data_IF_102389367676
#
_entry.id   IF_102389367676
#
_cell.length_a   1.000
_cell.length_b   1.000
_cell.length_c   1.000
_cell.angle_alpha   90.00
_cell.angle_beta   90.00
_cell.angle_gamma   90.00
#
_symmetry.space_group_name_H-M   'P 1'
#
loop_
_entity.id
_entity.type
_entity.pdbx_description
1 polymer ?
#
# COMPACT_ATOMS: atom_id res chain seq x y z
N UNK A 1 9.46 13.59 -5.73
CA UNK A 1 10.39 12.07 -5.70
C UNK A 1 9.39 11.28 -4.74
N UNK A 2 9.11 10.18 -5.12
CA UNK A 2 8.60 9.15 -4.49
C UNK A 2 9.51 8.45 -3.48
N UNK A 3 9.26 7.96 -2.24
CA UNK A 3 9.93 6.71 -1.21
C UNK A 3 9.22 5.89 -1.01
N UNK A 4 9.99 4.79 -0.62
CA UNK A 4 9.72 3.26 -1.01
C UNK A 4 10.46 2.46 0.11
N UNK A 5 9.56 1.27 0.70
CA UNK A 5 10.17 0.29 1.76
C UNK A 5 9.46 -0.76 0.99
N UNK A 6 10.27 -2.02 0.63
CA UNK A 6 9.96 -3.04 0.04
C UNK A 6 10.24 -3.96 1.26
N UNK A 7 9.17 -5.47 1.18
CA UNK A 7 9.77 -6.43 2.29
C UNK A 7 8.50 -7.33 2.34
N UNK A 8 9.36 -8.77 2.75
CA UNK A 8 8.57 -9.86 2.77
C UNK A 8 8.12 -10.40 4.07
N UNK A 9 6.78 -10.14 4.27
CA UNK A 9 6.23 -10.45 5.79
C UNK A 9 5.17 -11.47 5.59
N UNK A 10 5.30 -12.79 6.65
CA UNK A 10 4.18 -13.83 6.62
C UNK A 10 2.70 -12.65 7.85
N UNK A 11 2.01 -13.50 8.18
CA UNK A 11 0.51 -13.15 8.31
C UNK A 11 1.16 -12.58 9.80
N UNK A 12 2.05 -13.32 10.60
CA UNK A 12 2.36 -12.98 11.98
C UNK A 12 3.42 -11.51 12.06
N UNK A 13 4.28 -11.53 11.25
CA UNK A 13 5.06 -9.84 10.74
C UNK A 13 4.30 -8.75 10.80
N UNK A 14 3.40 -9.28 9.31
CA UNK A 14 2.47 -8.22 9.30
C UNK A 14 1.06 -8.26 10.56
N UNK A 15 0.62 -9.19 11.09
CA UNK A 15 0.42 -8.43 12.48
C UNK A 15 0.85 -7.76 13.55
N UNK A 16 2.04 -7.97 13.42
CA UNK A 16 3.11 -6.77 14.48
C UNK A 16 2.65 -5.50 13.89
N UNK A 17 2.89 -5.27 12.19
CA UNK A 17 2.75 -4.45 11.71
C UNK A 17 1.76 -3.17 12.41
N UNK A 18 0.72 -4.33 11.96
CA UNK A 18 -0.63 -3.62 11.96
C UNK A 18 -1.06 -2.91 13.64
N UNK A 19 -0.40 -4.38 14.56
CA UNK A 19 -0.34 -3.36 15.96
C UNK A 19 0.36 -2.05 16.02
N UNK A 20 1.29 -1.79 15.73
CA UNK A 20 2.05 -0.60 15.95
C UNK A 20 1.04 0.40 14.77
N UNK A 21 0.85 0.59 14.29
CA UNK A 21 -0.08 1.37 13.06
C UNK A 21 -1.59 1.70 13.90
N UNK A 22 -2.10 0.53 14.77
CA UNK A 22 -3.39 0.67 15.66
C UNK A 22 -3.14 1.97 17.20
N UNK A 23 -1.61 1.62 17.64
CA UNK A 23 -1.38 2.71 18.47
C UNK A 23 -2.01 4.05 18.17
N UNK A 24 -2.35 4.34 16.90
CA UNK A 24 -2.42 5.68 16.29
C UNK A 24 -3.88 5.65 15.77
N UNK A 25 -4.48 6.47 16.57
CA UNK A 25 -6.12 6.72 16.71
C UNK A 25 -6.35 7.27 15.04
N UNK A 26 -5.65 7.60 14.75
CA UNK A 26 -6.46 8.52 13.29
C UNK A 26 -6.04 7.36 11.76
N UNK A 27 -4.74 6.81 11.88
CA UNK A 27 -4.70 5.70 11.30
C UNK A 27 -5.73 5.17 10.96
N UNK A 28 -5.94 5.22 9.34
CA UNK A 28 -7.01 4.16 8.92
C UNK A 28 -6.74 3.62 7.13
N UNK A 29 -7.56 2.01 7.00
CA UNK A 29 -6.92 1.58 5.74
C UNK A 29 -8.57 2.21 4.68
N UNK A 30 -8.33 2.15 3.36
CA UNK A 30 -9.07 3.05 2.36
C UNK A 30 -8.65 1.61 0.99
N UNK A 31 -9.54 1.58 0.48
CA UNK A 31 -9.39 0.86 -0.93
C UNK A 31 -9.08 1.66 -1.72
N UNK A 32 -8.50 1.42 -2.83
CA UNK A 32 -8.11 2.40 -4.10
C UNK A 32 -8.73 2.95 -4.86
N UNK A 33 -10.12 1.81 -4.80
CA UNK A 33 -11.16 1.75 -5.82
C UNK A 33 -12.54 1.32 -5.49
N UNK A 34 -13.19 1.93 -5.42
CA UNK A 34 -14.99 1.31 -5.09
C UNK A 34 -15.51 2.25 -6.16
N UNK A 35 -16.76 1.36 -6.32
CA UNK A 35 -18.35 1.35 -7.09
C UNK A 35 -19.29 2.42 -6.12
N UNK A 36 -18.66 3.14 -5.22
CA UNK A 36 -19.36 4.00 -4.56
C UNK A 36 -18.76 5.53 -3.74
N UNK A 37 -19.00 6.40 -3.89
CA UNK A 37 -18.29 7.92 -3.21
C UNK A 37 -17.96 7.45 -1.47
N UNK A 38 -19.06 6.44 -1.13
CA UNK A 38 -18.74 6.49 0.48
C UNK A 38 -17.43 4.92 0.60
N UNK A 39 -16.21 5.18 0.67
CA UNK A 39 -14.90 4.76 0.75
C UNK A 39 -15.18 3.88 2.10
N UNK A 40 -14.87 2.24 1.91
CA UNK A 40 -15.02 1.22 3.41
C UNK A 40 -13.82 2.15 4.11
N UNK A 41 -13.84 2.32 5.24
CA UNK A 41 -12.82 2.79 5.98
C UNK A 41 -12.25 1.69 6.83
N UNK A 42 -11.17 0.89 7.14
CA UNK A 42 -10.95 0.04 8.13
C UNK A 42 -9.72 0.54 9.16
N UNK A 43 -10.20 -0.29 10.64
CA UNK A 43 -9.21 0.02 11.24
C UNK A 43 -7.65 -1.01 10.98
N UNK A 44 -6.42 -0.56 11.01
CA UNK A 44 -5.50 -1.55 11.08
C UNK A 44 -5.85 -2.72 11.31
N UNK A 45 -6.13 -3.08 12.33
CA UNK A 45 -6.83 -4.37 13.03
C UNK A 45 -7.39 -5.45 12.14
N UNK A 46 -8.33 -5.04 11.22
CA UNK A 46 -9.40 -5.54 10.31
C UNK A 46 -8.98 -6.31 9.50
N UNK A 47 -7.31 -5.88 8.83
CA UNK A 47 -6.64 -5.79 7.76
C UNK A 47 -6.43 -7.33 7.25
N UNK A 48 -6.29 -8.21 8.78
CA UNK A 48 -5.81 -9.70 8.25
C UNK A 48 -7.13 -10.55 7.71
N UNK A 49 -8.37 -9.83 7.96
CA UNK A 49 -9.44 -10.50 7.27
C UNK A 49 -10.00 -10.07 5.76
N UNK A 50 -9.01 -9.11 5.22
CA UNK A 50 -8.83 -8.96 4.16
C UNK A 50 -8.83 -9.20 3.23
N UNK A 51 -9.27 -9.97 2.02
CA UNK A 51 -8.52 -10.90 0.65
C UNK A 51 -7.77 -9.46 -0.06
N UNK A 52 -7.69 -8.37 0.30
CA UNK A 52 -7.48 -7.23 -0.13
C UNK A 52 -5.81 -6.92 -0.17
N UNK A 53 -5.19 -7.04 -1.18
CA UNK A 53 -3.65 -6.95 -1.75
C UNK A 53 -3.01 -5.58 -1.32
N UNK A 54 -3.60 -4.42 -2.07
CA UNK A 54 -3.36 -3.04 -2.21
C UNK A 54 -4.62 -2.27 -1.27
N UNK A 55 -4.27 -1.34 -0.44
CA UNK A 55 -4.39 -0.74 0.36
C UNK A 55 -4.17 0.56 0.19
N UNK A 56 -4.83 1.71 0.92
CA UNK A 56 -4.40 2.69 1.40
C UNK A 56 -4.14 3.21 2.48
N UNK A 57 -2.95 3.41 2.86
CA UNK A 57 -2.98 3.93 4.80
C UNK A 57 -3.25 5.55 4.70
N UNK A 58 -3.87 6.11 5.33
CA UNK A 58 -4.39 7.40 5.25
C UNK A 58 -4.43 7.99 6.89
N UNK A 59 -3.97 9.20 6.86
CA UNK A 59 -4.47 9.43 8.20
C UNK A 59 -6.20 10.56 8.30
N UNK A 60 -6.50 10.37 9.06
CA UNK A 60 -7.92 10.50 9.15
C UNK A 60 -8.50 11.95 9.26
N UNK A 61 -7.61 12.72 9.50
CA UNK A 61 -7.57 14.54 10.04
C UNK A 61 -7.40 14.65 8.41
N UNK A 62 -6.47 14.32 7.53
CA UNK A 62 -6.90 14.81 6.35
C UNK A 62 -8.21 14.57 5.22
N UNK A 63 -8.72 15.59 4.35
CA UNK A 63 -9.78 15.36 4.13
C UNK A 63 -9.65 15.01 2.63
N UNK A 64 -9.98 13.71 2.28
CA UNK A 64 -9.99 12.48 0.75
C UNK A 64 -10.83 13.31 -0.65
N UNK A 65 -11.68 13.76 0.01
CA UNK A 65 -12.81 14.01 -0.84
C UNK A 65 -12.29 14.64 -2.33
N UNK A 66 -11.16 15.82 -1.90
CA UNK A 66 -10.69 16.63 -3.29
C UNK A 66 -10.00 15.84 -3.87
N UNK A 67 -9.80 14.25 -3.59
CA UNK A 67 -8.54 13.35 -4.08
C UNK A 67 -9.23 12.17 -4.99
N UNK A 68 -10.67 12.63 -4.49
CA UNK A 68 -11.56 11.24 -5.07
C UNK A 68 -11.70 11.54 -6.80
N UNK A 69 -11.49 10.56 -7.65
CA UNK A 69 -11.61 10.87 -9.56
C UNK A 69 -12.62 9.57 -9.68
N UNK A 70 -13.74 10.13 -10.25
CA UNK A 70 -14.65 9.39 -11.32
C UNK A 70 -14.21 8.91 -12.39
N UNK A 71 -14.41 7.51 -12.64
CA UNK A 71 -13.82 7.27 -14.36
C UNK A 71 -14.49 5.78 -14.10
N UNK A 72 -15.10 5.46 -15.90
CA UNK A 72 -15.37 4.09 -15.92
C UNK A 72 -14.23 2.56 -15.58
N UNK A 73 -15.27 1.58 -15.72
CA UNK A 73 -13.87 0.54 -15.03
C UNK A 73 -13.09 0.23 -16.45
N UNK A 74 -11.95 0.01 -16.52
CA UNK A 74 -11.41 -0.55 -17.29
C UNK A 74 -10.78 -2.21 -17.18
N UNK A 75 -10.78 -2.34 -17.78
CA UNK A 75 -10.65 -4.58 -17.63
C UNK A 75 -9.16 -4.32 -18.75
N UNK A 76 -8.27 -5.40 -18.95
CA UNK A 76 -7.36 -5.43 -20.14
C UNK A 76 -8.40 -6.99 -20.67
N UNK A 77 -8.27 -6.32 -21.83
CA UNK A 77 -8.90 -7.76 -22.64
C UNK A 77 -7.80 -8.29 -23.50
N UNK A 78 -7.15 -9.54 -23.24
CA UNK A 78 -6.28 -10.04 -23.98
C UNK A 78 -6.65 -10.84 -25.38
N UNK A 79 -7.84 -10.99 -26.06
CA UNK A 79 -8.20 -11.02 -27.32
C UNK A 79 -8.01 -10.04 -28.17
N UNK A 80 -8.12 -8.81 -27.72
CA UNK A 80 -7.38 -7.09 -28.52
C UNK A 80 -6.35 -6.89 -28.24
N UNK A 81 -5.68 -7.21 -27.00
CA UNK A 81 -4.46 -6.47 -26.57
C UNK A 81 -4.36 -5.32 -25.88
N UNK A 82 -5.49 -4.51 -25.57
CA UNK A 82 -5.84 -3.09 -24.85
C UNK A 82 -7.38 -3.47 -24.07
N UNK A 83 -7.21 -2.33 -23.01
CA UNK A 83 -8.29 -1.75 -22.34
C UNK A 83 -9.48 -1.36 -22.71
N UNK A 84 -10.23 -2.27 -21.84
CA UNK A 84 -11.76 -2.28 -23.18
C UNK A 84 -12.59 -1.28 -21.09
N UNK A 85 -13.02 -0.45 -21.55
CA UNK A 85 -14.04 0.47 -20.93
C UNK A 85 -15.42 -0.19 -20.63
N UNK A 86 -15.99 -0.23 -19.33
CA UNK A 86 -17.18 -0.64 -19.22
C UNK A 86 -17.68 0.48 -18.66
N UNK A 87 -19.53 -0.06 -18.78
CA UNK A 87 -20.53 1.03 -18.42
C UNK A 87 -20.43 1.46 -16.69
N UNK A 88 -19.98 0.54 -15.87
CA UNK A 88 -19.67 0.30 -14.53
C UNK A 88 -18.81 1.70 -13.92
N UNK A 89 -19.28 2.60 -13.39
CA UNK A 89 -18.81 4.44 -13.07
C UNK A 89 -17.90 3.27 -11.78
N UNK A 90 -16.93 3.77 -11.38
CA UNK A 90 -15.53 3.47 -10.09
C UNK A 90 -15.20 4.76 -9.62
N UNK A 91 -15.21 4.95 -8.31
CA UNK A 91 -14.41 6.19 -7.67
C UNK A 91 -12.92 5.78 -7.41
N UNK A 92 -11.84 6.35 -7.58
CA UNK A 92 -10.56 6.01 -7.02
C UNK A 92 -9.86 7.26 -6.31
N UNK A 93 -8.86 6.81 -5.72
CA UNK A 93 -8.27 7.87 -4.57
C UNK A 93 -7.04 7.88 -5.60
N UNK A 94 -6.80 9.44 -6.30
CA UNK A 94 -5.64 9.95 -6.91
C UNK A 94 -4.34 9.79 -5.45
N UNK A 95 -3.61 8.50 -5.73
CA UNK A 95 -2.21 8.32 -5.05
C UNK A 95 -1.02 9.25 -5.32
N UNK A 96 -1.12 9.88 -6.79
CA UNK A 96 0.10 10.87 -6.77
C UNK A 96 -0.23 12.01 -6.52
N UNK A 97 -1.63 12.46 -6.27
CA UNK A 97 -1.83 13.70 -5.44
C UNK A 97 -2.55 13.51 -4.13
N UNK A 98 -3.28 12.50 -3.21
CA UNK A 98 -3.47 12.71 -2.25
C UNK A 98 -2.35 12.36 -1.27
N UNK A 99 -2.38 12.37 -0.02
CA UNK A 99 -1.63 12.55 1.14
C UNK A 99 -1.47 11.13 1.69
N UNK A 100 -1.59 10.07 0.85
CA UNK A 100 -1.35 8.43 1.12
C UNK A 100 -0.32 7.81 1.59
N UNK A 101 -0.18 6.74 1.91
CA UNK A 101 0.75 5.72 1.70
C UNK A 101 0.55 4.30 0.88
N UNK A 102 0.55 4.46 0.44
CA UNK A 102 0.04 2.50 -0.91
C UNK A 102 0.97 1.47 0.38
N UNK A 103 0.12 0.78 0.42
CA UNK A 103 0.68 -0.81 1.43
C UNK A 103 -0.15 -1.80 0.47
N UNK A 104 0.71 -2.49 -0.18
CA UNK A 104 1.03 -3.86 -0.63
C UNK A 104 1.66 -4.79 0.07
N UNK A 105 0.12 -5.56 0.73
CA UNK A 105 0.25 -6.54 1.80
C UNK A 105 1.71 -8.17 0.29
N UNK A 106 2.46 -8.90 1.75
CA UNK A 106 2.89 -10.15 1.37
C UNK A 106 2.04 -11.05 0.90
N UNK A 107 2.12 -11.83 -0.13
CA UNK A 107 1.03 -12.79 -0.59
C UNK A 107 2.12 -13.74 -1.10
N UNK A 108 1.45 -15.13 -0.96
CA UNK A 108 1.47 -16.32 -1.93
C UNK A 108 0.90 -16.46 -3.13
N UNK A 109 2.07 -16.21 -4.52
CA UNK A 109 1.29 -16.55 -5.58
C UNK A 109 0.66 -17.43 -5.49
N UNK A 110 0.02 -18.11 -7.25
CA UNK A 110 -0.52 -19.26 -7.39
C UNK A 110 0.94 -19.81 -8.00
N UNK A 111 1.66 -20.08 -7.49
CA UNK A 111 3.05 -20.83 -7.82
C UNK A 111 3.48 -21.44 -6.54
N UNK A 112 2.86 -20.69 -5.42
CA UNK A 112 3.57 -21.08 -3.65
C UNK A 112 4.59 -19.81 -3.77
N UNK A 113 5.09 -19.18 -4.54
CA UNK A 113 6.17 -17.99 -4.41
C UNK A 113 6.08 -16.65 -3.15
N UNK A 114 6.41 -16.59 -2.25
CA UNK A 114 5.86 -15.38 -1.60
C UNK A 114 6.65 -14.03 -2.48
N UNK A 115 5.31 -13.42 -2.39
CA UNK A 115 5.56 -12.11 -3.86
C UNK A 115 6.04 -10.94 -2.40
N UNK A 116 6.42 -9.99 -3.05
CA UNK A 116 6.86 -8.73 -2.13
C UNK A 116 6.10 -7.89 -2.05
N UNK A 117 6.13 -7.72 -0.26
CA UNK A 117 4.96 -6.21 0.12
C UNK A 117 5.83 -4.92 -0.26
N UNK A 118 5.07 -3.37 0.23
CA UNK A 118 5.43 -2.50 -0.27
C UNK A 118 4.86 -1.52 0.38
N UNK A 119 5.21 -0.73 1.08
CA UNK A 119 4.92 0.70 1.32
C UNK A 119 5.57 1.91 0.28
N UNK A 120 4.47 2.87 -0.49
CA UNK A 120 5.41 3.97 -1.24
C UNK A 120 4.18 5.38 -1.03
N UNK A 121 4.96 6.06 -1.48
CA UNK A 121 4.33 7.82 -0.81
C UNK A 121 5.35 8.47 -2.02
N UNK A 122 4.17 9.09 -2.28
CA UNK A 122 4.77 10.51 -3.40
C UNK A 122 4.32 11.43 -2.46
N UNK A 123 5.63 11.96 -2.03
CA UNK A 123 5.66 13.38 -0.94
C UNK A 123 5.49 14.73 -1.60
N UNK A 124 5.43 14.65 -2.65
CA UNK A 124 4.75 15.81 -3.96
C UNK A 124 4.00 15.30 -4.86
N UNK A 125 2.97 16.55 -4.84
CA UNK A 125 1.75 16.30 -5.63
C UNK A 125 2.14 17.34 -7.35
N UNK A 126 1.44 17.17 -8.09
CA UNK A 126 1.79 18.13 -9.37
C UNK A 126 0.05 18.94 -9.16
N UNK A 127 0.60 20.82 -9.06
CA UNK A 127 -0.39 21.19 -9.38
C UNK A 127 -1.54 21.70 -10.26
N UNK A 128 -2.28 22.18 -10.66
CA UNK A 128 -2.48 22.69 -12.41
C UNK A 128 -1.64 23.29 -13.01
N UNK A 129 -0.66 24.34 -12.36
CA UNK A 129 0.64 24.59 -12.77
C UNK A 129 1.51 23.90 -13.31
N UNK A 130 1.41 22.22 -12.87
CA UNK A 130 2.60 21.54 -13.61
C UNK A 130 3.39 21.85 -12.29
N UNK A 131 3.83 22.35 -11.59
CA UNK A 131 4.33 22.52 -10.65
C UNK A 131 4.39 21.64 -9.28
N UNK A 132 5.88 21.53 -8.66
CA UNK A 132 5.30 19.74 -8.21
C UNK A 132 5.52 20.80 -6.09
N UNK A 133 4.10 20.34 -5.94
CA UNK A 133 3.84 20.94 -4.48
C UNK A 133 4.54 19.84 -3.12
N UNK A 134 4.72 20.15 -1.83
CA UNK A 134 5.04 19.26 -1.21
C UNK A 134 4.03 19.05 -0.14
N UNK A 135 3.26 18.14 -0.27
CA UNK A 135 2.13 17.27 0.91
C UNK A 135 2.30 17.56 2.24
N UNK A 136 2.99 17.97 2.64
CA UNK A 136 3.38 18.89 4.24
C UNK A 136 4.23 17.47 5.04
N UNK A 137 4.83 18.29 6.09
CA UNK A 137 6.17 17.78 7.05
C UNK A 137 5.60 16.69 7.73
N UNK A 138 3.75 16.69 8.31
CA UNK A 138 3.38 15.22 8.85
C UNK A 138 3.09 14.36 8.22
N UNK A 139 2.81 14.56 6.95
CA UNK A 139 2.97 13.24 6.28
C UNK A 139 3.93 12.48 5.91
N UNK A 140 5.04 12.97 5.50
CA UNK A 140 6.46 12.64 5.36
C UNK A 140 6.77 11.83 6.67
N UNK A 141 6.67 12.73 8.04
CA UNK A 141 7.05 12.21 9.06
C UNK A 141 6.22 10.80 9.48
N UNK A 142 4.95 10.74 9.05
CA UNK A 142 4.16 9.65 9.34
C UNK A 142 5.18 8.47 8.29
N UNK A 143 5.15 8.91 7.20
CA UNK A 143 5.86 7.57 6.33
C UNK A 143 7.25 7.35 6.90
N UNK A 144 8.36 8.28 7.34
CA UNK A 144 8.90 8.08 7.83
C UNK A 144 8.88 6.99 8.99
N UNK A 145 8.12 7.26 9.74
CA UNK A 145 7.75 6.45 10.83
C UNK A 145 7.44 5.13 10.97
N UNK A 146 6.61 5.05 9.77
CA UNK A 146 6.68 3.68 9.20
C UNK A 146 7.52 3.37 8.56
N UNK A 147 8.49 3.60 8.13
CA UNK A 147 9.85 2.94 7.34
C UNK A 147 10.46 2.62 8.62
N UNK A 148 10.96 3.45 9.19
CA UNK A 148 11.60 3.01 10.52
C UNK A 148 11.47 2.17 11.78
N UNK A 149 9.71 2.02 11.69
CA UNK A 149 9.58 0.49 12.04
C UNK A 149 9.99 -0.46 11.04
N UNK A 150 9.47 -0.82 9.96
CA UNK A 150 9.83 -1.70 9.28
C UNK A 150 11.13 -1.79 9.40
N UNK A 151 12.46 -0.99 9.19
CA UNK A 151 13.34 -1.02 9.15
C UNK A 151 14.42 -1.81 10.58
N UNK A 152 13.59 -1.29 11.55
CA UNK A 152 13.81 -1.39 12.79
C UNK A 152 13.51 -3.23 12.99
N UNK A 153 12.38 -3.59 12.77
CA UNK A 153 11.68 -5.08 13.59
C UNK A 153 11.85 -5.99 12.41
N UNK A 154 12.40 -5.18 11.10
CA UNK A 154 12.05 -6.34 10.24
C UNK A 154 13.97 -6.68 9.48
N UNK A 155 14.64 -7.98 9.15
CA UNK A 155 15.86 -8.15 9.12
C UNK A 155 16.44 -7.82 7.45
N UNK A 156 17.04 -6.89 7.21
CA UNK A 156 17.94 -6.50 5.47
C UNK A 156 18.76 -7.86 5.46
N UNK A 157 18.17 -7.67 3.99
CA UNK A 157 18.31 -8.97 3.04
C UNK A 157 19.78 -8.51 2.69
N UNK A 158 20.60 -9.31 2.77
CA UNK A 158 22.01 -9.46 2.30
C UNK A 158 22.48 -8.70 0.91
N UNK A 159 21.73 -9.44 -0.16
CA UNK A 159 21.43 -9.36 -1.29
C UNK A 159 20.64 -8.55 -2.24
N UNK A 160 19.83 -7.90 -1.15
CA UNK A 160 18.29 -7.40 -2.03
C UNK A 160 18.30 -6.39 -0.90
N UNK A 161 17.68 -4.68 -1.47
CA UNK A 161 17.39 -3.64 -0.56
C UNK A 161 16.38 -3.88 0.00
N UNK A 162 15.66 -5.34 0.03
CA UNK A 162 14.15 -5.43 0.98
C UNK A 162 14.23 -5.75 2.34
N UNK A 163 13.53 -5.99 3.19
CA UNK A 163 13.41 -6.34 4.61
C UNK A 163 12.78 -7.79 4.24
N UNK A 164 12.95 -8.10 6.05
CA UNK A 164 12.66 -9.87 5.36
C UNK A 164 12.02 -9.89 7.41
N UNK A 165 10.64 -10.29 7.36
CA UNK A 165 9.96 -10.69 8.42
C UNK A 165 10.97 -12.19 8.64
N UNK A 166 10.19 -12.31 10.12
CA UNK A 166 10.88 -13.82 10.69
C UNK A 166 10.64 -14.82 10.04
N UNK A 167 9.08 -14.93 9.72
CA UNK A 167 8.81 -15.66 8.92
C UNK A 167 9.08 -16.28 7.56
N UNK A 168 9.35 -15.03 6.93
CA UNK A 168 10.31 -14.61 5.65
C UNK A 168 11.31 -15.23 5.23
N UNK A 169 12.02 -15.01 6.30
CA UNK A 169 13.75 -15.58 6.38
C UNK A 169 13.57 -17.55 6.97
N UNK A 170 12.90 -18.04 7.41
CA UNK A 170 12.85 -19.13 7.83
C UNK A 170 11.80 -20.12 6.67
N UNK A 171 11.13 -18.94 5.39
CA UNK A 171 10.65 -19.35 4.63
C UNK A 171 12.05 -19.77 3.68
N UNK A 172 12.84 -18.54 3.13
CA UNK A 172 13.66 -18.55 2.24
C UNK A 172 14.60 -19.80 2.49
N UNK A 173 14.74 -19.84 3.94
CA UNK A 173 15.98 -20.60 4.80
C UNK A 173 15.91 -22.24 4.55
N UNK A 174 14.42 -22.31 4.20
CA UNK A 174 13.89 -23.83 3.78
C UNK A 174 13.62 -23.73 1.98
N UNK A 175 14.99 -23.52 1.16
CA UNK A 175 15.06 -23.24 -0.09
C UNK A 175 13.39 -22.87 -0.81
N UNK A 176 12.99 -22.20 -0.17
CA UNK A 176 11.03 -21.84 -0.50
C UNK A 176 11.60 -20.80 -1.59
N UNK A 177 10.81 -20.41 -2.42
CA UNK A 177 10.95 -20.05 -3.45
C UNK A 177 9.79 -18.13 -2.93
N UNK A 178 10.84 -17.42 -3.68
CA UNK A 178 10.52 -15.99 -3.09
C UNK A 178 10.81 -15.13 -4.44
N UNK A 179 9.49 -14.27 -4.56
CA UNK A 179 9.32 -13.36 -5.95
C UNK A 179 9.37 -11.59 -5.49
N UNK A 180 10.67 -11.09 -6.01
CA UNK A 180 10.99 -9.68 -5.47
C UNK A 180 10.34 -8.60 -6.96
#
# INVERSE_FOLDING_TARGET
>A
MGKQVRFFMFENDESRFLEFLAKDKKLRFVLPVTVSTNFSIFEPRDILSLDEKILYLWDSSYDLHPYINSSFRKFYAEEVGRFIETDQMVYSISASNAPIIEYIRSSLNKNGELTVGRIWAEMYALNENKEFVYKGHSFEKLYDNLATWLRRNLKRGKEKKEYFGEGAIAWYQKGKPIKS
#
